data_IF_201999254970
#
_entry.id   IF_201999254970
#
_cell.length_a   1.000
_cell.length_b   1.000
_cell.length_c   1.000
_cell.angle_alpha   90.00
_cell.angle_beta   90.00
_cell.angle_gamma   90.00
#
_symmetry.space_group_name_H-M   'P 1'
#
loop_
_entity.id
_entity.type
_entity.pdbx_description
1 polymer ?
#
# COMPACT_ATOMS: atom_id res chain seq x y z
N UNK A 1 -66.20 -11.63 -26.75
CA UNK A 1 -66.43 -10.61 -27.19
C UNK A 1 -65.74 -9.51 -26.22
N UNK A 2 -64.48 -9.15 -27.16
CA UNK A 2 -64.00 -8.04 -27.26
C UNK A 2 -62.56 -7.89 -27.41
N UNK A 3 -61.80 -7.26 -28.09
CA UNK A 3 -61.12 -7.24 -29.24
C UNK A 3 -60.44 -5.76 -29.17
N UNK A 4 -59.37 -5.29 -28.90
CA UNK A 4 -58.42 -4.28 -29.62
C UNK A 4 -57.74 -3.43 -28.50
N UNK A 5 -56.42 -2.60 -28.57
CA UNK A 5 -55.39 -2.91 -29.65
C UNK A 5 -54.36 -1.51 -29.08
N UNK A 6 -53.21 -2.05 -29.54
CA UNK A 6 -51.88 -1.57 -29.22
C UNK A 6 -51.72 -0.24 -29.27
N UNK A 7 -50.78 0.56 -28.79
CA UNK A 7 -50.19 1.59 -29.02
C UNK A 7 -48.50 1.23 -28.72
N UNK A 8 -47.90 1.63 -29.72
CA UNK A 8 -46.24 1.34 -30.12
C UNK A 8 -46.04 3.01 -30.19
N UNK A 9 -45.20 3.59 -29.75
CA UNK A 9 -44.67 4.58 -29.66
C UNK A 9 -42.95 4.73 -29.49
N UNK A 10 -42.57 4.68 -30.53
CA UNK A 10 -40.45 5.11 -30.89
C UNK A 10 -39.67 5.09 -30.14
N UNK A 11 -38.45 4.66 -31.10
CA UNK A 11 -37.30 4.54 -30.41
C UNK A 11 -36.54 6.55 -31.12
N UNK A 12 -35.88 6.47 -30.21
CA UNK A 12 -34.82 7.70 -30.37
C UNK A 12 -33.48 7.06 -30.07
N UNK A 13 -33.20 7.23 -31.88
CA UNK A 13 -31.20 6.93 -32.23
C UNK A 13 -31.10 7.92 -32.79
N UNK A 14 -29.63 8.90 -31.72
CA UNK A 14 -29.01 9.84 -32.82
C UNK A 14 -27.81 9.79 -31.92
N UNK A 15 -26.65 8.99 -32.32
CA UNK A 15 -25.88 9.76 -33.49
C UNK A 15 -24.60 10.69 -33.15
N UNK A 16 -23.34 10.53 -32.80
CA UNK A 16 -22.09 11.00 -33.03
C UNK A 16 -21.37 11.66 -32.45
N UNK A 17 -20.09 11.79 -31.84
CA UNK A 17 -18.86 12.33 -32.19
C UNK A 17 -17.90 11.44 -31.68
N UNK A 18 -16.80 11.00 -32.47
CA UNK A 18 -15.56 10.88 -31.99
C UNK A 18 -14.72 12.07 -32.18
N UNK A 19 -13.68 12.45 -31.31
CA UNK A 19 -12.73 13.43 -31.74
C UNK A 19 -11.86 12.82 -30.62
N UNK A 20 -10.67 12.56 -31.42
CA UNK A 20 -9.12 12.65 -29.91
C UNK A 20 -8.63 14.02 -30.74
N UNK A 21 -8.42 14.65 -29.56
CA UNK A 21 -6.49 15.21 -29.36
C UNK A 21 -6.02 14.77 -28.28
N UNK A 22 -5.11 14.82 -28.26
CA UNK A 22 -3.73 14.50 -27.38
C UNK A 22 -3.49 16.00 -26.75
N UNK A 23 -2.93 15.17 -25.26
CA UNK A 23 -1.62 16.58 -24.63
C UNK A 23 -0.57 15.41 -24.18
N UNK A 24 0.33 15.00 -24.66
CA UNK A 24 1.22 14.42 -23.40
C UNK A 24 1.44 15.56 -22.43
N UNK A 25 1.61 15.57 -21.36
CA UNK A 25 2.33 16.71 -20.14
C UNK A 25 2.43 15.64 -19.18
N UNK A 26 3.38 15.22 -19.13
CA UNK A 26 4.52 14.85 -17.61
C UNK A 26 4.61 15.60 -17.02
N UNK A 27 4.10 16.01 -15.65
CA UNK A 27 5.25 16.37 -14.92
C UNK A 27 5.17 16.06 -13.12
N UNK A 28 5.72 15.59 -12.72
CA UNK A 28 5.40 14.60 -11.09
C UNK A 28 5.17 16.01 -10.71
N UNK A 29 4.46 15.81 -9.21
CA UNK A 29 4.69 16.44 -8.04
C UNK A 29 3.94 15.44 -6.94
N UNK A 30 4.32 14.64 -6.64
CA UNK A 30 4.22 13.70 -5.38
C UNK A 30 3.81 14.86 -4.25
N UNK A 31 2.83 15.36 -3.76
CA UNK A 31 2.67 15.96 -2.19
C UNK A 31 1.64 15.34 -1.66
N UNK A 32 1.37 14.02 -1.49
CA UNK A 32 0.58 13.65 -1.01
C UNK A 32 1.35 14.09 0.55
N UNK A 33 1.10 15.90 0.65
CA UNK A 33 0.73 16.09 2.20
C UNK A 33 -0.39 15.33 2.76
N UNK A 34 -0.09 14.39 3.56
CA UNK A 34 -0.99 13.69 4.90
C UNK A 34 -1.55 14.84 5.48
N UNK A 35 -2.23 15.21 5.25
CA UNK A 35 -3.71 16.03 5.82
C UNK A 35 -4.00 14.87 6.99
N UNK A 36 -3.36 14.92 8.43
CA UNK A 36 -4.20 14.15 9.27
C UNK A 36 -5.35 14.79 9.67
N UNK A 37 -5.99 14.23 9.18
CA UNK A 37 -7.38 14.63 9.51
C UNK A 37 -7.89 14.29 10.66
N UNK A 38 -8.19 15.53 11.87
CA UNK A 38 -8.34 15.80 13.80
C UNK A 38 -9.69 14.65 13.31
N UNK A 39 -10.37 13.82 12.83
CA UNK A 39 -11.82 13.32 13.00
C UNK A 39 -11.32 11.44 12.36
N UNK A 40 -9.77 11.31 12.34
CA UNK A 40 -9.51 9.82 12.22
C UNK A 40 -9.71 9.25 12.94
N UNK A 41 -10.30 7.55 12.90
CA UNK A 41 -10.70 6.85 13.79
C UNK A 41 -9.24 6.32 14.04
N UNK A 42 -9.46 6.37 15.71
CA UNK A 42 -7.42 5.99 16.01
C UNK A 42 -7.21 4.62 15.54
N UNK A 43 -8.23 3.76 15.51
CA UNK A 43 -8.15 2.44 14.56
C UNK A 43 -7.62 2.48 13.33
N UNK A 44 -7.19 2.86 12.42
CA UNK A 44 -7.09 3.43 10.48
C UNK A 44 -5.50 3.54 11.37
N UNK A 45 -4.99 4.59 12.39
CA UNK A 45 -3.86 4.96 12.21
C UNK A 45 -2.58 3.73 13.22
N UNK A 46 -3.22 2.60 13.72
CA UNK A 46 -2.81 1.38 14.14
C UNK A 46 -2.70 0.51 13.42
N UNK A 47 -4.14 0.17 12.47
CA UNK A 47 -3.67 -0.57 11.42
C UNK A 47 -3.19 -0.71 10.01
N UNK A 48 -2.83 0.85 9.85
CA UNK A 48 -1.96 1.19 8.65
C UNK A 48 -0.64 0.76 9.01
N UNK A 49 -0.50 1.05 10.10
CA UNK A 49 1.12 0.78 11.04
C UNK A 49 1.46 -0.69 10.86
N UNK A 50 0.53 -1.94 11.00
CA UNK A 50 0.48 -3.21 11.45
C UNK A 50 0.69 -3.55 9.81
N UNK A 51 0.04 -2.83 8.75
CA UNK A 51 0.08 -3.36 7.51
C UNK A 51 1.14 -2.47 6.66
N UNK A 52 1.93 -1.54 7.11
CA UNK A 52 3.10 -0.79 6.62
C UNK A 52 4.26 -1.93 6.90
N UNK A 53 3.90 -2.71 8.15
CA UNK A 53 4.93 -3.81 8.97
C UNK A 53 4.66 -4.92 8.06
N UNK A 54 3.63 -5.47 7.19
CA UNK A 54 3.66 -6.64 6.52
C UNK A 54 2.51 -7.09 7.20
N UNK A 55 1.99 -7.09 8.18
CA UNK A 55 1.24 -8.12 8.44
C UNK A 55 -0.20 -8.42 7.93
N UNK A 56 -0.37 -9.59 8.07
CA UNK A 56 -1.90 -9.52 7.43
C UNK A 56 -2.99 -9.68 8.49
N UNK A 57 -4.11 -9.64 7.42
CA UNK A 57 -5.16 -9.56 8.48
C UNK A 57 -5.51 -10.25 10.02
N UNK A 58 -5.38 -11.79 9.60
CA UNK A 58 -5.55 -12.36 10.73
C UNK A 58 -4.42 -12.57 11.64
N UNK A 59 -3.24 -11.64 11.80
CA UNK A 59 -2.36 -11.34 12.54
C UNK A 59 -2.67 -10.00 13.32
N UNK A 60 -2.80 -9.25 12.06
CA UNK A 60 -3.32 -7.96 12.75
C UNK A 60 -4.47 -7.71 13.72
N UNK A 61 -5.57 -9.09 13.35
CA UNK A 61 -6.87 -9.42 14.85
C UNK A 61 -6.48 -9.77 15.84
N UNK A 62 -4.99 -10.69 15.45
CA UNK A 62 -4.14 -11.23 16.89
C UNK A 62 -3.68 -10.04 17.60
N UNK A 63 -2.78 -9.30 17.05
CA UNK A 63 -1.86 -8.30 17.47
C UNK A 63 -3.25 -7.21 18.71
N UNK A 64 -4.16 -6.85 17.78
CA UNK A 64 -5.22 -5.85 18.23
C UNK A 64 -6.18 -6.48 19.53
N UNK A 65 -6.43 -8.18 19.33
CA UNK A 65 -6.80 -8.46 20.69
C UNK A 65 -5.77 -8.31 21.81
N UNK A 66 -4.70 -8.97 21.32
CA UNK A 66 -3.44 -9.09 22.72
C UNK A 66 -3.04 -8.11 22.96
N UNK A 67 -2.68 -6.55 22.13
CA UNK A 67 -2.38 -5.74 22.77
C UNK A 67 -3.23 -4.91 22.94
N UNK A 68 -4.24 -4.37 22.09
CA UNK A 68 -4.86 -3.27 22.58
C UNK A 68 -6.57 -3.31 22.97
N UNK A 69 -6.70 -5.31 23.64
CA UNK A 69 -8.02 -5.59 23.75
C UNK A 69 -9.20 -5.29 22.84
N UNK A 70 -9.25 -5.09 21.65
CA UNK A 70 -10.15 -4.85 20.74
C UNK A 70 -9.98 -6.03 19.68
N UNK A 71 -11.53 -6.46 20.00
CA UNK A 71 -11.75 -7.80 18.92
C UNK A 71 -13.01 -6.97 18.25
N UNK A 72 -12.14 -7.15 16.45
CA UNK A 72 -12.74 -7.25 15.13
C UNK A 72 -12.47 -8.36 14.46
N UNK A 73 -13.58 -8.52 13.67
CA UNK A 73 -14.29 -9.27 12.74
C UNK A 73 -12.86 -9.45 11.42
N UNK A 74 -12.70 -10.57 10.98
CA UNK A 74 -11.93 -10.46 9.64
C UNK A 74 -12.82 -9.88 8.30
N UNK A 75 -13.73 -10.15 8.66
CA UNK A 75 -14.57 -9.25 7.36
C UNK A 75 -14.69 -7.54 8.05
N UNK A 76 -15.00 -7.21 9.16
CA UNK A 76 -15.48 -6.08 9.45
C UNK A 76 -13.78 -5.04 8.85
N UNK A 77 -12.91 -6.07 9.12
CA UNK A 77 -11.30 -5.35 9.34
C UNK A 77 -10.78 -5.22 7.49
N UNK A 78 -11.59 -6.44 6.74
CA UNK A 78 -11.50 -6.48 5.06
C UNK A 78 -12.36 -4.42 4.77
N UNK A 79 -13.27 -4.66 5.71
CA UNK A 79 -14.43 -3.46 4.95
C UNK A 79 -13.90 -2.08 4.92
N UNK A 80 -13.15 -2.13 6.53
CA UNK A 80 -12.89 -0.96 6.87
C UNK A 80 -11.56 -0.48 5.91
N UNK A 81 -10.56 -1.74 5.71
CA UNK A 81 -9.66 -1.60 4.67
C UNK A 81 -10.38 -0.97 3.53
N UNK A 82 -11.27 -1.63 2.74
CA UNK A 82 -11.62 -0.71 1.90
C UNK A 82 -12.14 0.42 2.23
N UNK A 83 -12.71 0.97 2.84
CA UNK A 83 -13.50 2.63 2.60
C UNK A 83 -11.89 3.58 2.91
N UNK A 84 -10.79 2.51 4.15
CA UNK A 84 -9.80 3.42 4.23
C UNK A 84 -9.03 3.21 2.53
N UNK A 85 -9.05 2.96 2.22
CA UNK A 85 -7.91 2.91 0.56
C UNK A 85 -6.71 2.32 1.69
N UNK A 86 -6.53 0.78 2.55
CA UNK A 86 -5.69 0.07 2.67
C UNK A 86 -5.84 -1.27 2.10
N UNK A 87 -5.94 -1.20 0.46
CA UNK A 87 -5.94 -3.06 0.00
C UNK A 87 -4.15 -2.99 0.16
N UNK A 88 -3.67 -3.82 0.10
CA UNK A 88 -2.58 -4.67 -0.44
C UNK A 88 -1.99 -3.80 -1.72
N UNK A 89 -3.37 -4.29 -2.35
CA UNK A 89 -2.46 -3.26 -3.37
C UNK A 89 -1.99 -2.03 -3.92
N UNK A 90 -2.13 -1.20 -2.93
CA UNK A 90 -1.93 0.41 -2.45
C UNK A 90 -0.26 0.34 -1.51
N UNK A 91 -0.22 -0.57 -1.10
CA UNK A 91 1.15 -0.76 -0.79
C UNK A 91 1.93 -0.62 -1.36
N UNK A 92 3.39 0.07 -1.64
CA UNK A 92 4.46 -0.80 -1.76
C UNK A 92 5.04 -1.96 -2.27
N UNK A 93 4.95 -1.81 -3.92
CA UNK A 93 5.38 -3.60 -4.18
C UNK A 93 6.56 -4.29 -3.66
N UNK A 94 6.54 -4.83 -3.01
CA UNK A 94 7.89 -5.41 -2.92
C UNK A 94 8.77 -5.82 -4.10
N UNK A 95 10.38 -5.10 -3.86
CA UNK A 95 11.31 -5.51 -5.00
C UNK A 95 11.23 -6.85 -5.41
N UNK A 96 11.77 -7.08 -6.21
CA UNK A 96 11.63 -7.95 -7.23
C UNK A 96 12.70 -9.11 -6.74
N UNK A 97 12.76 -10.59 -6.62
CA UNK A 97 13.67 -11.49 -6.08
C UNK A 97 14.60 -10.80 -6.01
N UNK A 98 15.39 -11.21 -7.41
CA UNK A 98 16.29 -10.39 -7.46
C UNK A 98 17.12 -9.36 -6.74
N UNK A 99 16.04 -8.23 -6.96
CA UNK A 99 16.60 -6.95 -5.88
C UNK A 99 16.69 -7.06 -4.89
N UNK A 100 15.80 -7.89 -4.20
CA UNK A 100 15.93 -8.58 -2.65
C UNK A 100 17.23 -9.39 -2.45
N UNK A 101 17.41 -10.41 -3.33
CA UNK A 101 18.99 -11.01 -3.12
C UNK A 101 19.93 -10.18 -3.10
N UNK A 102 20.47 -9.04 -3.99
CA UNK A 102 20.73 -8.00 -4.34
C UNK A 102 21.39 -7.22 -2.57
N UNK A 103 20.27 -6.65 -2.29
CA UNK A 103 20.11 -6.41 -1.00
C UNK A 103 20.39 -7.20 0.51
N UNK A 104 20.20 -8.06 0.57
CA UNK A 104 20.46 -9.13 1.17
C UNK A 104 22.10 -9.45 1.46
N UNK A 105 22.33 -9.85 -0.14
CA UNK A 105 24.21 -9.81 -0.34
C UNK A 105 24.98 -8.67 0.08
N UNK A 106 24.19 -7.15 -0.37
CA UNK A 106 24.86 -6.05 0.21
C UNK A 106 24.99 -5.75 1.72
N UNK A 107 24.12 -6.15 2.12
CA UNK A 107 24.17 -6.18 3.98
C UNK A 107 24.71 -7.32 4.27
N UNK A 108 25.26 -8.24 3.79
CA UNK A 108 26.49 -9.13 4.63
C UNK A 108 27.68 -8.61 3.92
N UNK A 109 28.09 -8.16 2.94
CA UNK A 109 29.10 -7.52 2.74
C UNK A 109 29.36 -6.51 3.51
N UNK A 110 28.71 -5.63 3.54
CA UNK A 110 28.45 -4.45 4.77
C UNK A 110 28.83 -4.86 5.92
N UNK A 111 28.27 -5.68 6.91
CA UNK A 111 28.42 -6.62 7.81
C UNK A 111 29.83 -6.90 8.43
N UNK A 112 29.87 -8.35 7.11
CA UNK A 112 31.57 -8.22 7.00
C UNK A 112 32.93 -6.83 7.00
N UNK A 113 32.51 -5.95 6.10
CA UNK A 113 33.35 -4.94 5.95
C UNK A 113 33.22 -4.23 7.80
N UNK A 114 32.53 -4.24 8.25
CA UNK A 114 32.42 -3.44 9.81
C UNK A 114 33.26 -4.10 10.60
N UNK A 115 33.12 -5.57 10.69
CA UNK A 115 33.44 -6.91 10.94
C UNK A 115 35.24 -7.03 10.87
N UNK A 116 35.63 -6.54 10.10
CA UNK A 116 37.15 -6.51 9.56
C UNK A 116 37.75 -5.19 10.08
N UNK A 117 36.73 -3.91 10.40
CA UNK A 117 37.16 -2.72 10.20
C UNK A 117 37.09 -3.14 12.48
N UNK A 118 36.56 -3.84 12.81
CA UNK A 118 36.33 -3.76 14.32
C UNK A 118 37.70 -4.39 14.74
N UNK A 119 38.19 -5.41 14.29
CA UNK A 119 39.51 -6.10 14.57
C UNK A 119 40.71 -5.53 14.03
N UNK A 120 40.91 -4.82 12.81
CA UNK A 120 41.35 -4.01 12.58
C UNK A 120 41.55 -2.95 14.18
N UNK A 121 41.01 -2.27 14.48
CA UNK A 121 40.68 -1.03 15.35
C UNK A 121 41.36 -2.38 16.28
N UNK A 122 41.16 -3.37 16.92
CA UNK A 122 41.45 -3.88 18.21
C UNK A 122 42.54 -3.96 17.91
N UNK A 123 43.66 -4.43 16.84
CA UNK A 123 44.99 -4.33 16.89
C UNK A 123 45.61 -3.60 16.81
N UNK A 124 45.22 -2.36 16.01
CA UNK A 124 46.25 -1.26 15.65
C UNK A 124 46.18 -0.07 16.09
N UNK A 125 44.53 -0.06 16.53
CA UNK A 125 44.44 0.59 17.66
C UNK A 125 43.93 2.19 16.49
N UNK A 126 44.23 2.26 15.03
CA UNK A 126 43.84 2.88 14.17
C UNK A 126 42.38 2.49 13.47
N UNK A 127 41.60 3.76 13.46
CA UNK A 127 40.47 3.70 12.90
C UNK A 127 40.04 3.73 11.46
N UNK A 128 39.95 2.20 10.92
CA UNK A 128 39.86 2.63 9.04
C UNK A 128 38.28 3.00 8.88
N UNK A 129 38.02 4.86 8.34
CA UNK A 129 36.86 4.56 7.36
C UNK A 129 36.79 4.80 6.37
N UNK A 130 35.86 4.06 5.39
CA UNK A 130 35.67 4.32 3.73
C UNK A 130 34.55 5.57 4.12
#
# INVERSE_FOLDING_TARGET
>A
MDDHQIVVTNHSEFSGSNDKTGSSGTQDASKNSETLNENEDPWKIIITNLLSQGHKGPEIITILRKTHNYKILLSTLAGSGKIWGLQLSDLPKRPKPAIQASIVSLHSKVLQLKEIQDILLKETRVNVSV
#
